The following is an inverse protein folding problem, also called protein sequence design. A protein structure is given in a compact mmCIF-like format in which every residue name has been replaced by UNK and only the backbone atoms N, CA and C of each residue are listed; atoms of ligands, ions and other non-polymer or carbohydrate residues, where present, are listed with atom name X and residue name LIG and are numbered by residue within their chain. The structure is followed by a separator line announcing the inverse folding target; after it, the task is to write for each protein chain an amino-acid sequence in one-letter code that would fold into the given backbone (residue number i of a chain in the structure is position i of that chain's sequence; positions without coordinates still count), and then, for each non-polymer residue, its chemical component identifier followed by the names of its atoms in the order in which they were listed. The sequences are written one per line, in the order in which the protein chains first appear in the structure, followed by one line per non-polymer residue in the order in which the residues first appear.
data_IF_480536152582
#
_entry.id   IF_480536152582
#
_cell.length_a   1.000
_cell.length_b   1.000
_cell.length_c   1.000
_cell.angle_alpha   90.00
_cell.angle_beta   90.00
_cell.angle_gamma   90.00
#
_symmetry.space_group_name_H-M   'P 1'
#
loop_
_entity.id
_entity.type
_entity.pdbx_description
1 polymer ?
#
# COMPACT_ATOMS: atom_id res chain seq x y z
N UNK A 1 -20.60 40.91 -38.77
CA UNK A 1 -19.11 41.75 -38.39
C UNK A 1 -19.22 40.58 -37.13
N UNK A 2 -18.15 40.06 -37.52
CA UNK A 2 -17.14 38.78 -35.90
C UNK A 2 -17.75 39.64 -35.34
N UNK A 3 -18.09 39.20 -33.95
CA UNK A 3 -17.93 39.58 -32.54
C UNK A 3 -16.56 39.67 -31.70
N UNK A 4 -16.48 40.48 -31.24
CA UNK A 4 -15.10 41.58 -30.66
C UNK A 4 -13.87 40.48 -29.75
N UNK A 5 -14.65 39.54 -29.94
CA UNK A 5 -14.17 38.47 -28.53
C UNK A 5 -13.72 37.49 -29.84
N UNK A 6 -13.94 37.27 -30.65
CA UNK A 6 -13.67 35.88 -32.02
C UNK A 6 -12.48 36.98 -32.48
N UNK A 7 -12.28 38.40 -32.51
CA UNK A 7 -11.51 38.81 -32.64
C UNK A 7 -9.98 38.87 -32.12
N UNK A 8 -9.96 39.04 -30.99
CA UNK A 8 -9.30 39.18 -29.60
C UNK A 8 -8.88 37.50 -29.25
N UNK A 9 -9.52 36.00 -29.35
CA UNK A 9 -8.84 35.25 -29.62
C UNK A 9 -8.22 34.66 -30.65
N UNK A 10 -8.17 35.07 -32.09
CA UNK A 10 -7.78 35.40 -33.28
C UNK A 10 -6.23 35.52 -32.85
N UNK A 11 -6.64 37.05 -32.54
CA UNK A 11 -5.04 37.58 -31.99
C UNK A 11 -4.42 37.02 -31.49
N UNK A 12 -4.84 36.55 -29.70
CA UNK A 12 -4.15 35.36 -29.17
C UNK A 12 -3.45 34.30 -29.73
N UNK A 13 -3.66 33.41 -30.33
CA UNK A 13 -3.93 32.64 -31.33
C UNK A 13 -2.49 32.66 -32.32
N UNK A 14 -2.61 34.11 -33.25
CA UNK A 14 -1.66 34.69 -34.02
C UNK A 14 -0.41 34.58 -32.91
N UNK A 15 -0.42 35.80 -32.10
CA UNK A 15 0.78 35.55 -30.77
C UNK A 15 1.25 34.76 -30.40
N UNK A 16 0.69 33.95 -30.05
CA UNK A 16 1.32 32.11 -29.36
C UNK A 16 1.81 31.80 -30.74
N UNK A 17 1.54 31.31 -31.86
CA UNK A 17 1.89 30.83 -32.52
C UNK A 17 3.43 31.63 -33.05
N UNK A 18 3.15 32.93 -33.07
CA UNK A 18 4.27 33.57 -33.71
C UNK A 18 5.35 33.38 -32.92
N UNK A 19 5.26 33.78 -31.31
CA UNK A 19 6.42 33.09 -30.08
C UNK A 19 6.56 31.85 -29.95
N UNK A 20 6.08 31.26 -30.53
CA UNK A 20 6.96 29.64 -30.63
C UNK A 20 7.56 29.60 -31.34
N UNK A 21 7.22 30.19 -32.90
CA UNK A 21 8.14 30.51 -34.18
C UNK A 21 9.40 30.49 -33.78
N UNK A 22 9.26 31.68 -33.09
CA UNK A 22 10.74 32.67 -33.14
C UNK A 22 11.11 32.01 -32.04
N UNK A 23 10.60 31.15 -30.73
CA UNK A 23 11.81 30.07 -30.00
C UNK A 23 12.22 28.86 -30.15
N UNK A 24 11.65 28.43 -31.87
CA UNK A 24 12.43 27.74 -32.13
C UNK A 24 13.07 27.70 -33.51
N UNK A 25 13.23 29.29 -33.67
CA UNK A 25 14.25 29.77 -35.12
C UNK A 25 15.46 30.11 -34.14
N UNK A 26 15.29 30.74 -33.19
CA UNK A 26 16.57 31.54 -32.66
C UNK A 26 17.18 30.08 -31.34
N UNK A 27 16.99 29.38 -31.38
CA UNK A 27 17.42 27.98 -30.11
C UNK A 27 17.24 28.45 -29.44
N UNK A 28 16.36 29.26 -28.34
CA UNK A 28 16.74 29.65 -26.75
C UNK A 28 16.32 28.12 -26.07
N UNK A 29 17.41 27.61 -25.13
CA UNK A 29 17.58 27.31 -24.52
C UNK A 29 16.05 27.53 -23.35
N UNK A 30 15.39 25.66 -23.43
CA UNK A 30 14.19 26.01 -22.77
C UNK A 30 14.47 26.48 -21.62
N UNK A 31 15.43 25.89 -20.95
CA UNK A 31 16.04 26.15 -19.26
C UNK A 31 16.06 27.83 -18.86
N UNK A 32 16.49 28.52 -20.10
CA UNK A 32 16.62 29.94 -20.07
C UNK A 32 14.37 30.24 -19.99
N UNK A 33 14.15 30.51 -21.02
CA UNK A 33 12.69 30.09 -20.78
C UNK A 33 12.11 30.09 -19.54
N UNK A 34 12.13 28.72 -19.26
CA UNK A 34 12.00 28.54 -17.87
C UNK A 34 12.36 29.29 -16.81
N UNK A 35 13.33 29.59 -16.30
CA UNK A 35 13.84 30.37 -15.43
C UNK A 35 13.25 32.18 -15.38
N UNK A 36 12.91 32.40 -16.44
CA UNK A 36 11.87 33.93 -16.70
C UNK A 36 10.22 33.75 -16.05
N UNK A 37 10.25 31.99 -15.70
CA UNK A 37 8.61 31.94 -15.49
C UNK A 37 8.87 31.71 -13.97
N UNK A 38 9.70 32.25 -13.04
CA UNK A 38 9.37 31.63 -12.06
C UNK A 38 8.25 32.22 -11.24
N UNK A 39 7.33 33.00 -11.46
CA UNK A 39 5.91 33.34 -10.97
C UNK A 39 5.16 32.69 -11.10
N UNK A 40 4.68 31.76 -12.45
CA UNK A 40 4.15 31.35 -12.92
C UNK A 40 4.22 29.43 -12.04
N UNK A 41 5.74 29.00 -11.82
CA UNK A 41 6.23 28.35 -11.76
C UNK A 41 5.82 28.33 -9.83
N UNK A 42 5.84 29.18 -9.07
CA UNK A 42 5.50 29.40 -8.05
C UNK A 42 3.78 29.56 -7.44
N UNK A 43 3.09 28.99 -8.70
CA UNK A 43 1.15 29.06 -8.67
C UNK A 43 1.49 27.47 -8.08
N UNK A 44 0.18 27.37 -7.14
CA UNK A 44 -0.32 26.27 -6.46
C UNK A 44 -0.32 24.92 -7.87
N UNK A 45 -1.21 24.99 -8.94
CA UNK A 45 -1.12 24.64 -10.06
C UNK A 45 -0.65 25.20 -11.46
N UNK A 46 1.10 24.97 -11.24
CA UNK A 46 1.06 25.83 -12.41
C UNK A 46 1.30 25.21 -14.13
N UNK A 47 0.90 24.12 -13.66
CA UNK A 47 0.68 23.01 -15.25
C UNK A 47 -1.27 23.72 -15.35
N UNK A 48 -1.80 24.41 -15.14
CA UNK A 48 -2.97 25.13 -15.27
C UNK A 48 -2.83 26.25 -15.76
N UNK A 49 -1.42 26.86 -16.00
CA UNK A 49 -1.27 27.89 -16.44
C UNK A 49 -0.40 27.84 -17.86
N UNK A 50 -1.62 28.60 -19.16
CA UNK A 50 -0.95 28.62 -20.70
C UNK A 50 0.19 28.88 -20.46
N UNK A 51 1.26 29.75 -20.37
CA UNK A 51 1.92 29.98 -20.29
C UNK A 51 2.97 29.03 -20.24
N UNK A 52 3.22 28.05 -19.08
CA UNK A 52 4.27 26.96 -18.74
C UNK A 52 3.06 25.71 -19.74
N UNK A 53 1.94 25.49 -20.24
CA UNK A 53 1.43 24.77 -21.51
C UNK A 53 2.22 24.63 -22.57
N UNK A 54 2.46 26.40 -23.10
CA UNK A 54 3.07 26.38 -24.15
C UNK A 54 4.71 26.06 -24.03
N UNK A 55 5.24 26.30 -23.17
CA UNK A 55 6.66 25.90 -23.01
C UNK A 55 6.29 24.27 -22.77
N UNK A 56 6.01 23.54 -22.25
CA UNK A 56 5.94 21.93 -22.22
C UNK A 56 5.84 21.52 -23.68
N UNK A 57 5.31 22.11 -25.12
CA UNK A 57 4.91 22.11 -26.00
C UNK A 57 5.98 22.44 -26.87
N UNK A 58 6.83 23.56 -26.84
CA UNK A 58 8.08 24.42 -27.02
C UNK A 58 9.28 23.35 -26.68
N UNK A 59 9.13 22.54 -25.64
CA UNK A 59 10.35 21.80 -25.24
C UNK A 59 10.30 20.73 -26.09
N UNK A 60 8.92 19.66 -26.55
CA UNK A 60 8.85 18.91 -26.74
C UNK A 60 8.81 18.77 -28.55
N UNK A 61 9.02 19.86 -29.20
CA UNK A 61 9.04 20.66 -30.59
C UNK A 61 10.70 20.38 -30.56
N UNK A 62 11.12 21.21 -29.72
CA UNK A 62 13.29 21.39 -29.80
C UNK A 62 13.58 19.78 -29.94
N UNK A 63 13.04 18.51 -28.75
CA UNK A 63 13.46 17.77 -28.19
C UNK A 63 12.85 16.74 -30.10
N UNK A 64 12.24 17.36 -30.48
CA UNK A 64 11.81 16.29 -31.72
C UNK A 64 12.89 16.82 -32.80
N UNK A 65 13.26 17.94 -32.68
CA UNK A 65 14.09 18.49 -34.02
C UNK A 65 15.68 18.66 -33.76
N UNK A 66 15.41 18.11 -32.29
CA UNK A 66 17.06 18.12 -32.02
C UNK A 66 17.41 16.49 -31.16
N UNK A 67 17.11 15.62 -31.27
CA UNK A 67 17.08 14.41 -30.62
C UNK A 67 17.94 13.90 -29.60
N UNK A 68 19.65 14.13 -30.31
CA UNK A 68 20.80 13.66 -29.99
C UNK A 68 21.02 15.28 -28.58
N UNK A 69 20.69 16.34 -28.55
CA UNK A 69 20.46 17.04 -27.37
C UNK A 69 19.32 16.96 -26.74
N UNK A 70 18.00 16.29 -26.74
CA UNK A 70 16.85 16.23 -26.23
C UNK A 70 16.80 16.37 -24.29
N UNK A 71 16.41 16.98 -23.62
CA UNK A 71 16.44 17.25 -22.15
C UNK A 71 14.61 17.33 -21.97
N UNK A 72 14.55 16.30 -21.08
CA UNK A 72 12.98 16.20 -20.84
C UNK A 72 12.66 17.64 -19.89
N UNK A 73 11.04 17.96 -20.49
CA UNK A 73 10.78 19.15 -19.52
C UNK A 73 10.71 18.85 -18.30
N UNK A 74 10.61 17.17 -17.49
CA UNK A 74 10.62 17.10 -16.62
C UNK A 74 11.95 16.90 -15.85
N UNK A 75 12.87 17.16 -16.29
CA UNK A 75 14.23 16.98 -16.07
C UNK A 75 14.58 18.43 -15.42
N UNK A 76 14.22 19.29 -16.39
CA UNK A 76 14.34 20.81 -16.40
C UNK A 76 13.70 21.48 -14.97
N UNK A 77 11.98 20.71 -15.00
CA UNK A 77 11.43 21.12 -13.80
C UNK A 77 11.66 20.51 -12.46
N UNK A 78 12.72 19.65 -12.50
CA UNK A 78 13.17 19.00 -11.76
C UNK A 78 14.34 19.35 -10.94
N UNK A 79 15.41 20.18 -11.89
CA UNK A 79 16.13 21.03 -11.45
C UNK A 79 16.29 22.30 -10.99
N UNK A 80 14.28 22.71 -11.14
CA UNK A 80 13.95 23.70 -10.12
C UNK A 80 13.04 23.80 -9.43
N UNK A 81 12.14 22.72 -9.06
CA UNK A 81 11.49 22.14 -7.64
C UNK A 81 12.14 21.64 -6.95
N UNK A 82 13.54 20.85 -7.65
CA UNK A 82 13.99 19.75 -7.13
C UNK A 82 12.70 18.21 -6.29
N UNK A 83 13.19 17.44 -6.74
CA UNK A 83 12.74 15.87 -6.18
C UNK A 83 13.85 14.92 -6.21
N UNK A 84 14.18 14.47 -5.19
CA UNK A 84 15.17 13.54 -4.24
C UNK A 84 14.41 12.29 -3.37
N UNK A 85 14.77 11.13 -3.21
CA UNK A 85 14.52 10.27 -2.34
C UNK A 85 14.97 10.64 -1.13
N UNK A 86 15.90 11.53 -0.69
CA UNK A 86 15.70 12.38 0.44
C UNK A 86 15.32 13.31 1.01
N UNK A 87 14.02 13.80 0.75
CA UNK A 87 13.24 14.82 1.08
C UNK A 87 12.54 15.71 0.38
N UNK A 88 13.47 16.25 -0.28
CA UNK A 88 13.04 16.98 -1.51
C UNK A 88 11.78 16.72 -2.38
N UNK A 89 10.62 16.77 -2.55
CA UNK A 89 9.31 15.56 -3.03
C UNK A 89 8.40 17.12 -3.99
N UNK A 90 8.75 17.77 -3.85
CA UNK A 90 8.20 19.10 -4.30
C UNK A 90 7.44 19.24 -5.68
N UNK A 91 8.51 18.92 -6.72
CA UNK A 91 7.69 18.37 -7.81
C UNK A 91 6.95 17.15 -7.97
N UNK A 92 7.17 16.05 -7.16
CA UNK A 92 6.21 15.39 -7.11
C UNK A 92 4.91 15.29 -6.30
N UNK A 93 4.90 16.35 -5.31
CA UNK A 93 3.74 17.26 -4.71
C UNK A 93 2.64 17.89 -6.00
N UNK A 94 3.58 18.91 -6.66
CA UNK A 94 2.77 19.33 -7.40
C UNK A 94 2.59 18.69 -8.75
N UNK A 95 3.01 17.23 -9.31
CA UNK A 95 2.76 16.46 -10.17
C UNK A 95 1.16 15.56 -9.87
N UNK A 96 1.47 15.21 -8.56
CA UNK A 96 0.26 14.43 -7.95
C UNK A 96 -1.03 15.30 -7.71
N UNK A 97 -0.82 16.45 -7.28
CA UNK A 97 -1.85 17.15 -7.10
C UNK A 97 -2.70 17.93 -8.61
N UNK A 98 -1.66 18.11 -9.43
CA UNK A 98 -2.59 18.19 -11.01
C UNK A 98 -2.76 17.11 -11.20
N UNK A 99 -2.53 15.99 -11.09
CA UNK A 99 -3.36 14.47 -11.61
C UNK A 99 -4.91 14.15 -11.04
N UNK A 100 -5.38 15.56 -9.90
CA UNK A 100 -6.55 14.96 -9.41
C UNK A 100 -7.31 16.30 -10.15
N UNK A 101 -7.06 16.80 -10.68
CA UNK A 101 -7.82 18.12 -11.74
C UNK A 101 -7.35 17.36 -13.23
N UNK A 102 -8.89 17.61 -13.77
CA UNK A 102 -9.46 17.40 -15.26
C UNK A 102 -8.56 17.72 -16.28
N UNK A 103 -8.40 18.67 -15.68
CA UNK A 103 -7.98 19.84 -16.89
C UNK A 103 -6.33 19.94 -17.17
N UNK A 104 -5.41 19.33 -15.63
CA UNK A 104 -4.33 19.30 -15.55
C UNK A 104 -3.47 17.78 -15.22
N UNK A 105 -4.40 17.20 -15.24
CA UNK A 105 -3.79 15.54 -15.40
C UNK A 105 -2.95 15.05 -16.18
N UNK A 106 -3.79 15.37 -18.10
CA UNK A 106 -2.59 14.88 -19.22
C UNK A 106 -1.55 15.12 -18.99
N UNK A 107 -1.34 16.80 -18.39
CA UNK A 107 0.06 17.28 -18.18
C UNK A 107 1.03 16.50 -17.43
N UNK A 108 0.18 16.45 -16.33
CA UNK A 108 0.87 15.46 -14.84
C UNK A 108 1.31 14.07 -15.25
N UNK A 109 0.78 13.64 -16.31
CA UNK A 109 1.02 11.86 -16.21
C UNK A 109 2.37 12.13 -17.76
N UNK A 110 2.11 12.88 -18.41
CA UNK A 110 3.11 13.22 -19.70
C UNK A 110 4.42 13.50 -18.44
N UNK A 111 4.42 14.22 -17.61
CA UNK A 111 5.56 14.82 -17.26
C UNK A 111 6.13 13.74 -16.03
N UNK A 112 4.87 12.58 -14.99
CA UNK A 112 5.75 11.47 -14.54
C UNK A 112 6.00 10.29 -15.70
N UNK A 113 5.40 10.29 -16.75
CA UNK A 113 6.10 9.32 -17.67
C UNK A 113 7.72 9.45 -18.54
N UNK A 114 7.52 11.14 -18.38
CA UNK A 114 9.31 11.38 -18.87
C UNK A 114 10.25 11.11 -17.42
N UNK A 115 9.82 11.19 -16.30
CA UNK A 115 10.24 11.01 -15.29
C UNK A 115 10.58 9.68 -14.94
N UNK A 116 10.15 8.46 -15.31
CA UNK A 116 9.98 6.94 -15.15
C UNK A 116 11.02 6.80 -16.30
N UNK A 117 11.03 7.58 -17.24
CA UNK A 117 11.70 7.38 -18.46
C UNK A 117 13.68 8.08 -18.50
N UNK A 118 13.72 9.35 -17.59
CA UNK A 118 14.77 9.86 -17.04
C UNK A 118 15.17 8.53 -15.82
N UNK A 119 14.74 8.10 -14.88
CA UNK A 119 15.22 7.09 -13.84
C UNK A 119 15.22 5.99 -14.01
N UNK A 120 14.79 5.50 -15.61
CA UNK A 120 15.51 4.43 -16.30
C UNK A 120 16.58 4.53 -17.09
N UNK A 121 17.00 5.85 -17.62
CA UNK A 121 18.10 5.97 -17.66
C UNK A 121 19.22 5.81 -17.00
N UNK A 122 18.89 6.28 -15.84
CA UNK A 122 20.00 6.67 -14.79
C UNK A 122 19.50 5.05 -14.20
N UNK A 123 19.45 4.17 -14.18
CA UNK A 123 18.91 2.59 -13.80
C UNK A 123 18.70 3.10 -11.98
N UNK A 124 18.06 3.83 -11.75
CA UNK A 124 17.14 4.83 -10.40
C UNK A 124 16.58 3.31 -9.88
N UNK A 125 16.94 2.94 -8.48
CA UNK A 125 16.45 2.03 -7.86
C UNK A 125 14.94 1.94 -7.65
N UNK A 126 14.46 0.60 -7.84
CA UNK A 126 12.83 1.20 -7.48
C UNK A 126 12.15 1.44 -6.48
N UNK A 127 13.13 1.46 -5.51
CA UNK A 127 12.48 1.79 -4.02
C UNK A 127 12.83 3.64 -3.89
N UNK A 128 13.73 3.69 -4.86
CA UNK A 128 13.76 5.40 -4.66
C UNK A 128 12.66 5.83 -5.52
N UNK A 129 12.78 5.56 -6.94
CA UNK A 129 11.10 5.28 -7.34
C UNK A 129 9.79 5.61 -6.65
N UNK A 130 9.82 5.17 -5.70
CA UNK A 130 8.34 4.50 -5.25
C UNK A 130 8.14 5.87 -4.47
N UNK A 131 9.28 6.49 -3.92
CA UNK A 131 9.41 7.02 -2.49
C UNK A 131 9.60 8.72 -3.54
N UNK A 132 10.26 8.43 -4.62
CA UNK A 132 9.54 9.91 -5.78
C UNK A 132 8.61 10.22 -6.39
N UNK A 133 7.99 9.20 -6.20
CA UNK A 133 6.55 9.34 -6.21
C UNK A 133 5.51 9.25 -5.48
N UNK A 134 5.70 9.32 -4.45
CA UNK A 134 5.16 9.68 -3.48
C UNK A 134 4.07 8.38 -2.88
N UNK A 135 4.47 7.33 -3.36
CA UNK A 135 3.40 5.93 -3.48
C UNK A 135 3.36 5.37 -2.14
N UNK A 136 3.83 5.97 -1.11
CA UNK A 136 4.16 5.57 0.40
C UNK A 136 2.83 6.02 0.89
N UNK A 137 1.42 5.64 0.76
CA UNK A 137 0.58 6.44 1.46
C UNK A 137 -1.07 5.21 1.45
N UNK A 138 -1.89 5.03 2.22
CA UNK A 138 -2.68 4.25 2.30
C UNK A 138 -3.55 4.16 0.95
N UNK A 139 -4.26 5.39 0.28
CA UNK A 139 -4.55 5.18 -1.17
C UNK A 139 -4.15 4.52 -2.50
N UNK A 140 -2.50 3.73 -2.36
CA UNK A 140 -1.72 3.54 -3.65
C UNK A 140 -2.69 2.48 -4.41
N UNK A 141 -3.47 1.97 -4.16
CA UNK A 141 -3.95 0.87 -4.95
C UNK A 141 -5.23 2.22 -5.51
N UNK A 142 -5.52 3.10 -5.24
CA UNK A 142 -6.37 3.91 -6.33
C UNK A 142 -5.18 4.34 -7.27
N UNK A 143 -4.09 4.68 -6.96
CA UNK A 143 -3.31 5.69 -7.67
C UNK A 143 -2.84 5.48 -8.54
N UNK A 144 -3.17 6.06 -10.07
CA UNK A 144 -2.59 5.23 -11.64
C UNK A 144 -1.67 5.13 -11.41
N UNK A 145 -0.07 5.88 -10.98
CA UNK A 145 1.43 5.41 -11.12
C UNK A 145 1.78 4.31 -10.42
N UNK A 146 0.80 3.60 -9.77
CA UNK A 146 1.36 2.49 -8.79
C UNK A 146 1.39 1.29 -9.99
N UNK A 147 1.10 1.20 -10.91
CA UNK A 147 0.48 0.40 -12.14
C UNK A 147 2.36 0.56 -13.43
N UNK A 148 2.51 2.21 -13.07
CA UNK A 148 3.65 2.61 -14.06
C UNK A 148 4.88 2.26 -13.57
N UNK A 149 4.56 2.08 -11.86
CA UNK A 149 6.29 1.95 -11.06
C UNK A 149 6.25 0.06 -11.08
N UNK A 150 4.66 -0.67 -11.18
CA UNK A 150 5.07 -2.14 -11.29
C UNK A 150 5.64 -2.18 -12.86
N UNK A 151 5.16 -1.88 -14.16
CA UNK A 151 6.09 -1.55 -14.85
C UNK A 151 7.63 -1.36 -14.87
N UNK A 152 7.90 -0.24 -14.62
CA UNK A 152 9.42 0.75 -14.07
C UNK A 152 10.40 -0.71 -13.47
N UNK A 153 9.34 -1.23 -12.11
CA UNK A 153 10.39 -2.64 -11.40
C UNK A 153 10.96 -3.51 -12.67
N UNK A 154 9.64 -4.06 -13.20
CA UNK A 154 9.98 -4.89 -14.25
C UNK A 154 11.13 -4.55 -15.14
N UNK A 155 10.83 -3.76 -15.32
CA UNK A 155 11.88 -3.35 -16.78
C UNK A 155 13.43 -2.92 -15.99
N UNK A 156 13.52 -2.37 -14.43
CA UNK A 156 14.22 -2.66 -13.97
C UNK A 156 14.87 -3.74 -13.73
N UNK A 157 14.34 -4.70 -13.08
CA UNK A 157 14.78 -6.45 -13.26
C UNK A 157 15.33 -7.03 -14.39
N UNK A 158 14.83 -6.78 -15.28
CA UNK A 158 15.45 -7.23 -16.58
C UNK A 158 16.76 -6.61 -17.24
N UNK A 159 16.72 -5.31 -16.81
CA UNK A 159 18.45 -4.84 -16.92
C UNK A 159 19.52 -5.01 -15.83
N UNK A 160 18.64 -5.34 -14.57
CA UNK A 160 19.56 -5.85 -13.38
C UNK A 160 19.16 -7.31 -12.84
N UNK A 161 19.34 -8.32 -13.81
CA UNK A 161 19.47 -9.88 -13.49
C UNK A 161 20.10 -10.32 -12.10
N UNK A 162 20.63 -9.29 -11.92
CA UNK A 162 21.14 -10.13 -10.71
C UNK A 162 20.77 -10.03 -9.41
N UNK A 163 20.59 -8.33 -9.01
CA UNK A 163 19.95 -7.93 -8.43
C UNK A 163 18.04 -8.06 -8.00
N UNK A 164 17.38 -8.67 -9.34
CA UNK A 164 16.15 -8.34 -9.11
C UNK A 164 15.40 -9.09 -7.90
N UNK A 165 14.65 -8.17 -7.36
CA UNK A 165 13.46 -8.45 -6.29
C UNK A 165 12.21 -8.46 -7.20
N UNK A 166 11.26 -9.36 -6.20
CA UNK A 166 10.06 -9.44 -7.19
C UNK A 166 9.20 -8.64 -7.11
N UNK A 167 8.21 -7.99 -7.79
CA UNK A 167 7.16 -6.87 -7.42
C UNK A 167 6.70 -6.70 -6.24
N UNK A 168 6.20 -8.19 -5.51
CA UNK A 168 5.26 -7.74 -3.83
C UNK A 168 6.38 -7.77 -3.44
N UNK A 169 7.78 -8.32 -3.26
CA UNK A 169 8.76 -7.85 -2.30
C UNK A 169 9.08 -6.65 -2.28
N UNK A 170 9.77 -5.47 -3.56
CA UNK A 170 9.63 -4.34 -3.73
C UNK A 170 8.85 -3.72 -3.08
N UNK A 171 7.25 -3.96 -3.23
CA UNK A 171 6.48 -3.38 -2.75
C UNK A 171 6.71 -3.06 -1.83
N UNK A 172 6.33 -4.20 -0.72
CA UNK A 172 6.59 -4.70 0.49
C UNK A 172 7.79 -3.22 1.47
N UNK A 173 8.86 -3.66 0.52
CA UNK A 173 10.21 -3.05 1.04
C UNK A 173 9.38 -1.40 0.97
N UNK A 174 8.52 -0.84 0.15
CA UNK A 174 7.78 0.24 -0.22
C UNK A 174 7.53 0.93 0.54
N UNK A 175 6.51 0.23 1.83
CA UNK A 175 5.97 0.26 3.14
C UNK A 175 6.53 -0.07 4.50
N UNK A 176 7.83 -0.54 4.62
CA UNK A 176 8.97 -0.73 5.25
C UNK A 176 9.80 -1.93 5.48
N UNK A 177 10.07 -2.06 6.97
CA UNK A 177 10.79 -3.48 7.15
C UNK A 177 10.24 -5.03 7.18
N UNK A 178 9.18 -4.63 7.23
CA UNK A 178 7.88 -5.56 8.24
C UNK A 178 6.68 -5.27 6.86
N UNK A 179 5.91 -6.49 6.58
CA UNK A 179 5.17 -6.22 5.72
C UNK A 179 3.76 -5.84 6.51
N UNK A 180 3.69 -5.57 7.52
CA UNK A 180 2.81 -5.16 8.09
C UNK A 180 2.08 -4.22 7.39
N UNK A 181 2.92 -3.03 7.10
CA UNK A 181 2.47 -1.79 6.12
C UNK A 181 1.88 -1.83 5.18
N UNK A 182 1.63 -3.05 4.32
CA UNK A 182 1.29 -3.30 3.37
C UNK A 182 0.04 -4.03 3.47
N UNK A 183 0.20 -5.32 4.28
CA UNK A 183 -0.89 -5.61 4.91
C UNK A 183 -2.07 -5.02 5.12
N UNK A 184 -1.38 -4.12 6.12
CA UNK A 184 -3.29 -2.55 6.09
C UNK A 184 -3.53 -2.23 5.11
N UNK A 185 -2.68 -1.97 3.87
CA UNK A 185 -2.96 -1.27 2.59
C UNK A 185 -3.62 -2.23 1.91
N UNK A 186 -3.75 -3.65 2.03
CA UNK A 186 -4.24 -4.79 0.97
C UNK A 186 -5.95 -4.83 1.60
N UNK A 187 -5.56 -5.00 3.14
CA UNK A 187 -7.07 -5.30 4.17
C UNK A 187 -8.05 -4.14 3.57
N UNK A 188 -7.82 -2.49 3.68
CA UNK A 188 -8.17 -2.02 3.32
C UNK A 188 -8.71 -1.10 1.53
N UNK A 189 -7.70 -1.92 0.83
CA UNK A 189 -8.08 -2.38 -0.67
C UNK A 189 -9.41 -3.38 -0.86
N UNK A 190 -9.41 -4.75 -0.01
CA UNK A 190 -10.11 -5.72 -0.25
C UNK A 190 -11.67 -5.27 0.09
N UNK A 191 -11.76 -4.06 1.23
CA UNK A 191 -13.38 -3.97 1.77
C UNK A 191 -13.42 -2.39 0.72
N UNK A 192 -12.40 -2.09 -0.05
CA UNK A 192 -13.46 -0.75 -0.95
C UNK A 192 -13.55 -1.41 -2.58
N UNK A 193 -15.24 -1.04 -3.26
CA UNK A 193 -15.42 -1.72 -4.36
C UNK A 193 -14.03 -1.55 -5.52
N UNK A 194 -13.77 -0.42 -5.28
CA UNK A 194 -12.90 0.31 -6.45
C UNK A 194 -11.39 -0.58 -6.85
N UNK A 195 -11.16 -1.24 -5.54
CA UNK A 195 -9.70 -1.97 -5.17
C UNK A 195 -9.89 -3.23 -4.94
N UNK A 196 -10.58 -3.71 -4.86
CA UNK A 196 -10.68 -5.43 -4.77
C UNK A 196 -10.13 -6.35 -5.53
N UNK A 197 -10.10 -5.70 -6.74
CA UNK A 197 -9.47 -7.14 -7.39
C UNK A 197 -8.01 -6.84 -7.43
N UNK A 198 -7.51 -5.76 -7.65
CA UNK A 198 -5.80 -5.14 -7.29
C UNK A 198 -5.27 -5.87 -6.14
N UNK A 199 -6.42 -5.62 -4.85
CA UNK A 199 -5.95 -6.18 -3.70
C UNK A 199 -5.90 -7.70 -3.14
N UNK A 200 -6.45 -7.79 -4.25
CA UNK A 200 -6.95 -9.42 -4.20
C UNK A 200 -5.79 -10.58 -4.49
N UNK A 201 -5.61 -9.53 -5.95
CA UNK A 201 -4.28 -9.98 -7.19
C UNK A 201 -2.63 -10.23 -5.98
N UNK A 202 -2.59 -8.68 -5.22
CA UNK A 202 -1.58 -8.34 -4.25
C UNK A 202 -1.15 -9.20 -3.02
N UNK A 203 -2.45 -9.52 -2.55
CA UNK A 203 -2.57 -10.46 -1.60
C UNK A 203 -2.13 -12.11 -1.79
N UNK A 204 -2.90 -12.24 -2.93
CA UNK A 204 -2.06 -13.73 -3.02
C UNK A 204 -0.79 -13.76 -3.95
N UNK A 205 -0.22 -12.68 -4.55
CA UNK A 205 1.16 -12.44 -4.49
C UNK A 205 2.56 -12.77 -3.21
N UNK A 206 1.52 -12.06 -2.44
CA UNK A 206 2.03 -11.91 -1.42
C UNK A 206 2.25 -12.94 -0.41
N UNK A 207 1.35 -14.36 -0.36
CA UNK A 207 1.01 -14.90 0.03
C UNK A 207 2.07 -15.91 -0.39
N UNK A 208 2.43 -15.95 -1.86
CA UNK A 208 2.98 -16.88 -3.02
C UNK A 208 4.63 -16.79 -2.47
N UNK A 209 4.88 -15.16 -2.09
CA UNK A 209 5.91 -15.14 -1.52
C UNK A 209 6.66 -15.02 -0.67
N UNK A 210 5.76 -15.33 0.49
CA UNK A 210 6.14 -15.91 1.53
C UNK A 210 6.10 -17.14 1.60
N UNK A 211 5.37 -18.20 1.02
CA UNK A 211 5.37 -19.79 0.63
C UNK A 211 6.79 -19.70 0.19
N UNK A 212 7.49 -19.25 -1.18
CA UNK A 212 8.68 -19.25 -1.57
C UNK A 212 9.49 -18.89 -0.68
N UNK A 213 9.34 -17.58 0.23
CA UNK A 213 10.41 -17.67 1.55
C UNK A 213 10.65 -19.02 2.52
N UNK A 214 9.57 -19.92 2.40
CA UNK A 214 9.32 -20.88 3.44
C UNK A 214 9.10 -19.94 4.70
N UNK A 215 8.45 -18.71 4.40
CA UNK A 215 8.03 -18.72 6.04
C UNK A 215 6.56 -19.45 6.47
N UNK A 216 6.62 -20.37 7.64
CA UNK A 216 5.43 -20.75 8.16
C UNK A 216 4.32 -19.84 8.81
N UNK A 217 3.12 -19.46 8.83
CA UNK A 217 2.91 -18.71 9.51
C UNK A 217 2.72 -18.07 11.05
N UNK A 218 3.36 -19.19 12.31
CA UNK A 218 4.30 -18.55 13.24
C UNK A 218 5.08 -17.73 13.10
N UNK A 219 6.44 -18.02 11.69
CA UNK A 219 7.09 -16.75 11.29
C UNK A 219 6.12 -15.57 11.05
N UNK A 220 5.30 -15.88 10.01
CA UNK A 220 4.74 -14.58 9.67
C UNK A 220 3.79 -14.20 10.62
N UNK A 221 3.49 -14.30 11.62
CA UNK A 221 3.01 -13.87 12.93
C UNK A 221 3.87 -13.03 13.61
N UNK A 222 4.77 -13.64 14.16
CA UNK A 222 6.32 -13.16 14.84
C UNK A 222 6.87 -11.97 14.51
N UNK A 223 7.48 -12.27 13.11
CA UNK A 223 8.57 -11.81 12.23
C UNK A 223 8.09 -10.90 11.23
N UNK A 224 7.01 -11.25 10.15
CA UNK A 224 7.11 -10.85 8.95
C UNK A 224 5.77 -9.53 9.51
N UNK A 225 4.89 -9.54 10.18
CA UNK A 225 3.89 -8.94 10.59
C UNK A 225 4.14 -8.55 12.47
N UNK A 226 4.82 -8.81 12.56
CA UNK A 226 5.14 -8.56 14.34
C UNK A 226 3.49 -8.26 14.92
N UNK A 227 2.72 -9.52 14.67
CA UNK A 227 1.38 -8.98 15.07
C UNK A 227 1.29 -8.70 16.86
N UNK A 228 2.70 -9.28 17.61
CA UNK A 228 1.95 -8.55 19.07
C UNK A 228 2.81 -7.40 19.46
N UNK A 229 3.36 -6.74 18.45
CA UNK A 229 3.84 -5.61 18.53
C UNK A 229 2.40 -4.28 18.72
N UNK A 230 2.44 -4.03 20.03
CA UNK A 230 1.66 -3.16 20.66
C UNK A 230 0.08 -4.21 21.29
N UNK A 231 0.61 -5.31 21.45
CA UNK A 231 0.07 -6.00 22.55
C UNK A 231 1.21 -6.18 23.66
N UNK A 232 0.12 -6.91 24.53
CA UNK A 232 0.77 -7.56 25.95
C UNK A 232 0.62 -8.97 25.71
N UNK A 233 1.19 -9.93 26.34
CA UNK A 233 1.08 -11.24 27.20
C UNK A 233 -0.42 -11.46 27.26
N UNK A 234 -0.93 -10.62 28.55
CA UNK A 234 -2.06 -9.98 28.90
C UNK A 234 -3.27 -9.41 28.17
N UNK A 235 -3.51 -9.01 26.79
CA UNK A 235 -3.74 -8.33 25.86
C UNK A 235 -4.05 -8.78 24.19
N UNK A 236 -4.41 -9.49 24.12
CA UNK A 236 -4.64 -9.75 22.45
C UNK A 236 -4.92 -9.26 21.69
N UNK A 237 -4.47 -8.87 19.95
CA UNK A 237 -5.67 -8.64 19.31
C UNK A 237 -6.88 -9.14 19.26
N UNK A 238 -7.93 -8.22 18.89
CA UNK A 238 -9.69 -8.72 18.65
C UNK A 238 -9.65 -9.32 17.33
N UNK A 239 -10.68 -10.52 17.32
CA UNK A 239 -10.55 -11.10 16.26
C UNK A 239 -10.82 -10.17 14.77
N UNK A 240 -11.39 -9.24 14.98
CA UNK A 240 -11.69 -8.00 13.75
C UNK A 240 -10.10 -7.43 13.59
N UNK A 241 -9.28 -7.76 14.02
CA UNK A 241 -8.50 -6.93 14.10
C UNK A 241 -7.62 -6.93 12.49
N UNK A 242 -7.65 -5.93 11.66
CA UNK A 242 -7.39 -6.54 9.71
C UNK A 242 -6.34 -7.13 9.74
N UNK A 243 -5.14 -7.09 10.31
CA UNK A 243 -3.66 -7.41 10.60
C UNK A 243 -4.03 -9.07 10.83
N UNK A 244 -4.73 -9.23 11.75
CA UNK A 244 -4.98 -10.66 12.54
C UNK A 244 -5.81 -11.55 11.51
N UNK A 245 -6.77 -11.09 10.48
CA UNK A 245 -7.05 -11.36 9.73
C UNK A 245 -7.09 -12.09 8.39
N UNK A 246 -5.98 -11.18 7.97
CA UNK A 246 -4.71 -11.31 7.06
C UNK A 246 -4.34 -12.35 7.47
N UNK A 247 -3.50 -12.57 8.39
CA UNK A 247 -2.36 -13.78 8.93
C UNK A 247 -3.46 -14.93 8.81
N UNK A 248 -4.61 -14.68 9.35
CA UNK A 248 -5.74 -16.28 9.48
C UNK A 248 -5.75 -17.01 8.22
N UNK A 249 -6.04 -15.69 7.42
CA UNK A 249 -6.47 -16.33 5.90
C UNK A 249 -4.88 -16.64 4.96
N UNK A 250 -3.84 -16.37 5.89
CA UNK A 250 -2.33 -16.98 5.24
C UNK A 250 -2.29 -18.59 5.93
N UNK A 251 -2.22 -18.24 6.86
CA UNK A 251 -2.15 -19.89 7.99
C UNK A 251 -3.48 -20.53 7.28
N UNK A 252 -5.18 -20.42 6.86
CA UNK A 252 -6.09 -21.24 6.14
C UNK A 252 -5.25 -21.64 4.86
N UNK A 253 -4.91 -20.87 3.62
CA UNK A 253 -3.94 -20.92 2.94
C UNK A 253 -2.51 -22.07 2.44
N UNK A 254 -1.76 -21.94 3.60
CA UNK A 254 -0.45 -22.95 3.77
C UNK A 254 -0.84 -23.73 4.06
N UNK A 255 -1.98 -23.95 5.42
CA UNK A 255 -2.36 -25.27 5.72
C UNK A 255 -3.02 -26.40 4.74
N UNK A 256 -3.74 -25.61 4.19
CA UNK A 256 -3.89 -26.41 2.34
C UNK A 256 -3.60 -26.59 1.74
N UNK A 257 -2.39 -26.05 1.38
CA UNK A 257 -1.45 -25.95 0.44
C UNK A 257 -0.17 -27.43 1.42
N UNK A 258 -0.03 -27.34 2.67
CA UNK A 258 0.87 -28.40 3.36
C UNK A 258 -0.34 -29.44 4.61
N UNK A 259 -1.27 -30.39 3.67
CA UNK A 259 -1.96 -30.92 4.47
C UNK A 259 -1.08 -32.21 5.01
N UNK A 260 0.23 -32.41 5.10
CA UNK A 260 0.69 -33.61 5.53
C UNK A 260 1.84 -33.06 7.01
N UNK A 261 1.74 -32.52 6.88
CA UNK A 261 2.77 -31.19 8.43
C UNK A 261 1.23 -30.85 9.35
N UNK A 262 1.69 -30.91 10.55
CA UNK A 262 1.25 -30.45 11.66
C UNK A 262 0.59 -29.23 11.35
N UNK A 263 -0.76 -28.70 11.43
CA UNK A 263 -1.73 -27.56 11.06
C UNK A 263 -1.60 -26.64 12.04
N UNK A 264 -0.86 -25.48 11.78
CA UNK A 264 -0.95 -24.48 12.23
C UNK A 264 -2.31 -23.59 12.46
N UNK A 265 -2.79 -23.70 13.90
CA UNK A 265 -4.30 -23.37 14.44
C UNK A 265 -4.11 -21.55 14.96
N UNK A 266 -5.26 -21.09 14.72
CA UNK A 266 -5.39 -19.31 15.18
C UNK A 266 -5.05 -19.65 16.83
N UNK A 267 -5.86 -20.69 17.31
CA UNK A 267 -5.76 -20.99 19.07
C UNK A 267 -4.40 -21.20 19.50
N UNK A 268 -3.48 -22.13 18.73
CA UNK A 268 -2.06 -22.74 18.63
C UNK A 268 -1.30 -21.56 19.07
N UNK A 269 -1.26 -20.73 17.76
CA UNK A 269 -0.14 -19.34 17.82
C UNK A 269 -1.14 -18.54 18.99
N UNK A 270 -2.05 -18.02 18.92
CA UNK A 270 -2.49 -17.19 20.01
C UNK A 270 -1.94 -17.58 21.61
N UNK A 271 -2.20 -18.60 21.56
CA UNK A 271 -1.66 -19.07 23.14
C UNK A 271 -0.06 -19.29 23.12
N UNK A 272 0.54 -20.01 22.25
CA UNK A 272 2.36 -19.50 22.48
C UNK A 272 2.36 -17.96 22.75
N UNK A 273 1.27 -16.89 22.19
CA UNK A 273 1.81 -15.24 22.70
C UNK A 273 0.94 -14.81 23.45
N UNK A 274 0.19 -14.78 23.87
CA UNK A 274 -1.16 -14.55 25.06
C UNK A 274 -1.41 -15.59 25.82
N UNK A 275 -1.55 -15.05 27.19
CA UNK A 275 -1.99 -15.82 28.60
C UNK A 275 -4.21 -16.68 28.35
N UNK A 276 -3.88 -17.07 28.75
CA UNK A 276 -5.84 -17.49 28.55
C UNK A 276 -6.32 -16.57 28.93
N UNK A 277 -6.72 -15.32 30.12
CA UNK A 277 -7.21 -14.67 30.36
C UNK A 277 -7.24 -13.45 29.15
N UNK A 278 -5.96 -13.06 28.13
CA UNK A 278 -6.33 -12.36 27.12
C UNK A 278 -6.99 -13.41 26.12
N UNK A 279 -7.11 -14.16 25.31
CA UNK A 279 -7.79 -14.89 24.84
C UNK A 279 -8.92 -15.29 24.92
N UNK A 280 -9.53 -15.41 26.05
CA UNK A 280 -10.99 -15.52 27.23
C UNK A 280 -11.27 -13.71 26.52
N UNK A 281 -11.08 -12.77 27.39
CA UNK A 281 -10.92 -11.20 26.98
C UNK A 281 -11.85 -11.16 25.10
N UNK A 282 -10.80 -11.68 24.54
CA UNK A 282 -10.84 -11.32 23.13
C UNK A 282 -12.08 -11.59 22.52
N UNK A 283 -12.50 -13.41 22.94
CA UNK A 283 -13.81 -14.04 22.85
C UNK A 283 -14.68 -13.53 23.28
N UNK A 284 -14.74 -12.57 24.36
CA UNK A 284 -15.96 -12.08 24.89
C UNK A 284 -16.56 -11.07 24.05
N UNK A 285 -15.32 -10.09 23.77
CA UNK A 285 -15.73 -8.66 23.19
C UNK A 285 -16.11 -9.16 21.89
N UNK A 286 -15.43 -10.58 21.28
CA UNK A 286 -15.54 -10.63 19.86
C UNK A 286 -17.08 -11.25 19.38
N UNK A 287 -17.99 -12.05 20.69
CA UNK A 287 -19.25 -12.25 21.03
C UNK A 287 -20.07 -11.15 21.07
N UNK A 288 -19.81 -10.26 21.09
CA UNK A 288 -21.06 -8.74 21.26
C UNK A 288 -20.47 -8.10 20.05
N UNK A 289 -20.12 -8.60 19.11
CA UNK A 289 -19.75 -7.84 17.52
C UNK A 289 -20.62 -8.96 16.79
N UNK A 290 -22.16 -8.90 15.71
CA UNK A 290 -22.43 -9.87 15.17
C UNK A 290 -21.41 -10.28 13.91
N UNK A 291 -20.71 -9.41 13.33
CA UNK A 291 -19.99 -9.56 12.25
C UNK A 291 -18.86 -10.81 13.21
N UNK A 292 -18.22 -10.86 14.47
CA UNK A 292 -17.32 -11.41 14.81
C UNK A 292 -18.13 -12.97 15.65
N UNK A 293 -19.21 -12.30 15.79
CA UNK A 293 -19.94 -13.73 16.94
C UNK A 293 -19.52 -14.89 16.24
N UNK A 294 -19.75 -15.59 15.44
CA UNK A 294 -19.75 -16.97 15.02
C UNK A 294 -18.63 -17.56 15.43
N UNK A 295 -17.48 -16.56 14.63
CA UNK A 295 -16.27 -17.32 15.03
C UNK A 295 -15.65 -17.27 16.29
N UNK A 296 -16.57 -16.49 17.02
CA UNK A 296 -15.70 -16.51 18.46
C UNK A 296 -16.41 -17.41 19.14
N UNK A 297 -17.88 -17.98 18.63
CA UNK A 297 -18.12 -19.45 19.32
C UNK A 297 -17.46 -20.32 18.72
N UNK A 298 -17.29 -20.42 17.61
CA UNK A 298 -15.96 -21.49 17.05
C UNK A 298 -14.75 -21.22 18.06
N UNK A 299 -14.22 -20.29 17.93
CA UNK A 299 -13.02 -20.09 18.77
C UNK A 299 -12.81 -20.88 20.40
N UNK A 300 -14.31 -20.43 20.66
CA UNK A 300 -14.49 -20.68 22.11
C UNK A 300 -14.66 -22.28 22.73
N UNK A 301 -15.41 -23.39 21.60
CA UNK A 301 -15.98 -24.42 21.92
C UNK A 301 -14.15 -25.11 21.51
N UNK A 302 -13.30 -24.74 20.66
CA UNK A 302 -12.06 -25.22 20.65
C UNK A 302 -11.44 -25.32 22.01
N UNK A 303 -11.27 -23.95 22.69
CA UNK A 303 -10.79 -23.86 23.61
C UNK A 303 -11.76 -24.68 24.96
N UNK A 304 -12.69 -24.52 24.67
CA UNK A 304 -13.05 -25.81 25.80
C UNK A 304 -12.87 -26.97 25.75
N UNK A 305 -12.89 -27.51 24.50
CA UNK A 305 -12.36 -28.72 23.95
C UNK A 305 -10.85 -29.30 24.30
N UNK A 306 -9.90 -27.92 24.53
CA UNK A 306 -8.58 -28.26 24.69
C UNK A 306 -8.51 -28.41 26.58
N UNK A 307 -9.27 -27.61 26.78
CA UNK A 307 -9.36 -27.62 28.41
C UNK A 307 -9.88 -29.20 29.04
N UNK A 308 -10.86 -29.51 28.87
CA UNK A 308 -11.15 -30.82 28.68
C UNK A 308 -10.19 -32.13 28.00
N UNK A 309 -9.68 -31.58 27.30
CA UNK A 309 -8.42 -32.86 26.83
C UNK A 309 -7.09 -32.48 27.84
N UNK A 310 -7.16 -30.97 28.11
CA UNK A 310 -6.03 -31.05 29.26
C UNK A 310 -6.82 -31.66 30.86
N UNK A 311 -7.80 -32.04 30.80
CA UNK A 311 -8.50 -32.77 32.05
C UNK A 311 -8.42 -31.27 33.16
N UNK A 312 -8.80 -30.11 32.82
CA UNK A 312 -8.58 -29.01 33.51
C UNK A 312 -10.10 -28.66 34.22
N UNK A 313 -9.92 -28.80 35.41
CA UNK A 313 -11.30 -28.31 36.30
C UNK A 313 -12.15 -26.82 36.25
N UNK A 314 -12.73 -26.81 36.90
CA UNK A 314 -13.90 -25.42 36.73
C UNK A 314 -12.62 -24.75 37.88
N UNK A 315 -11.64 -24.73 38.71
CA UNK A 315 -11.29 -24.55 39.75
C UNK A 315 -9.75 -24.06 39.33
N UNK A 316 -9.36 -24.63 38.12
CA UNK A 316 -8.30 -24.21 37.41
C UNK A 316 -8.23 -23.24 36.36
N UNK A 317 -9.14 -23.35 35.93
CA UNK A 317 -9.75 -21.88 34.55
C UNK A 317 -10.35 -20.98 35.43
N UNK A 318 -10.91 -20.96 36.67
CA UNK A 318 -11.82 -19.87 36.94
C UNK A 318 -11.04 -18.67 36.64
N UNK A 319 -9.47 -18.16 37.14
CA UNK A 319 -8.63 -17.43 37.57
C UNK A 319 -9.32 -16.56 35.74
N UNK A 320 -8.63 -17.55 34.64
CA UNK A 320 -8.78 -16.99 33.23
C UNK A 320 -10.15 -16.72 32.80
N UNK A 321 -11.12 -17.01 33.00
CA UNK A 321 -12.66 -16.53 32.77
C UNK A 321 -13.00 -15.52 33.43
N UNK A 322 -12.69 -14.99 34.65
CA UNK A 322 -12.40 -13.13 35.19
C UNK A 322 -12.77 -12.10 34.37
N UNK A 323 -12.51 -12.73 33.00
CA UNK A 323 -12.21 -11.49 31.89
C UNK A 323 -14.07 -11.56 31.41
N UNK A 324 -14.79 -12.57 31.66
CA UNK A 324 -16.16 -13.06 31.56
C UNK A 324 -16.93 -12.60 32.49
N UNK A 325 -17.36 -11.53 32.53
CA UNK A 325 -18.05 -10.29 33.34
C UNK A 325 -19.24 -11.09 33.82
N UNK A 326 -20.22 -12.06 33.07
CA UNK A 326 -21.49 -12.55 32.74
C UNK A 326 -21.15 -14.23 33.55
N UNK A 327 -20.48 -14.57 33.64
CA UNK A 327 -19.63 -16.18 34.20
C UNK A 327 -20.51 -16.92 32.99
N UNK A 328 -21.14 -16.62 32.17
CA UNK A 328 -21.87 -17.30 30.86
C UNK A 328 -20.32 -18.10 30.26
N UNK A 329 -19.48 -18.23 30.10
CA UNK A 329 -18.39 -19.12 29.56
C UNK A 329 -17.73 -19.81 31.03
N UNK A 330 -18.12 -19.58 31.47
CA UNK A 330 -17.57 -20.34 33.15
C UNK A 330 -18.89 -21.64 33.44
N UNK A 331 -20.06 -21.12 33.51
CA UNK A 331 -21.01 -21.69 33.96
C UNK A 331 -21.48 -23.07 32.58
N UNK A 332 -20.67 -22.70 31.28
CA UNK A 332 -21.02 -23.24 30.26
C UNK A 332 -19.67 -24.46 30.37
N UNK A 333 -19.01 -24.36 30.38
CA UNK A 333 -17.27 -25.11 30.35
C UNK A 333 -17.41 -25.93 31.99
N UNK A 334 -17.98 -25.56 33.12
CA UNK A 334 -18.47 -26.48 34.04
C UNK A 334 -19.51 -27.45 33.50
N UNK A 335 -20.70 -26.76 33.18
CA UNK A 335 -21.74 -27.86 32.40
C UNK A 335 -21.06 -29.03 31.54
N UNK A 336 -19.96 -28.46 30.43
CA UNK A 336 -19.26 -29.46 29.54
C UNK A 336 -18.63 -30.60 30.47
N UNK A 337 -18.01 -29.58 31.29
CA UNK A 337 -16.86 -31.00 32.37
C UNK A 337 -17.43 -32.18 33.12
N UNK A 338 -18.49 -31.15 33.94
CA UNK A 338 -19.57 -32.51 34.43
C UNK A 338 -20.43 -33.13 33.51
N UNK A 339 -20.45 -33.10 32.47
CA UNK A 339 -21.17 -34.18 31.25
C UNK A 339 -20.21 -35.12 31.26
N UNK A 340 -18.83 -34.99 31.11
CA UNK A 340 -17.84 -35.66 30.24
C UNK A 340 -17.63 -36.39 31.51
N UNK A 341 -17.16 -35.97 33.00
CA UNK A 341 -16.75 -36.77 34.03
C UNK A 341 -18.22 -36.54 34.84
N UNK A 342 -18.85 -37.41 34.86
CA UNK A 342 -19.76 -37.16 36.59
C UNK A 342 -19.16 -37.31 37.67
N UNK A 343 -18.27 -38.02 37.67
CA UNK A 343 -17.80 -38.44 38.86
C UNK A 343 -16.34 -38.05 39.33
N UNK A 344 -16.14 -36.95 38.13
CA UNK A 344 -15.32 -36.16 38.72
C UNK A 344 -13.53 -36.69 38.08
N UNK A 345 -12.53 -36.54 38.01
CA UNK A 345 -11.28 -36.31 37.08
C UNK A 345 -10.66 -37.88 37.51
#
# INVERSE_FOLDING_TARGET
MPRLADVGEKINSIVKSTQQKIWLTYGRPAEDLLSRMTSVLKEDNPLANSKLQVWLKHVDDLNQKHPREAKSAASMLTAHYGDNQYGNSLLSTKLNAAMENEHTKVFALKLQAQRLEDWGRKNTAPLAVFDMLLLRNHDVLKNPLLISWFKYVEDFNARNPVDKMTLISTLSLGFGTSDRGLVEVLEAGLNAGGTKDIATKLKTQLFAEWEAKKLTPDLVFESTLRLKQGYTDSNAPGLSDPILKFWIRYMEWFNLKHPHKQKTTLFDTLRNHFDYDAIVRMLVDAKLDPASKASARDLESLLFAKWLDGKLTPQDIARWLRADRSDAMFDEYKRLFEMKWPNGV
#
